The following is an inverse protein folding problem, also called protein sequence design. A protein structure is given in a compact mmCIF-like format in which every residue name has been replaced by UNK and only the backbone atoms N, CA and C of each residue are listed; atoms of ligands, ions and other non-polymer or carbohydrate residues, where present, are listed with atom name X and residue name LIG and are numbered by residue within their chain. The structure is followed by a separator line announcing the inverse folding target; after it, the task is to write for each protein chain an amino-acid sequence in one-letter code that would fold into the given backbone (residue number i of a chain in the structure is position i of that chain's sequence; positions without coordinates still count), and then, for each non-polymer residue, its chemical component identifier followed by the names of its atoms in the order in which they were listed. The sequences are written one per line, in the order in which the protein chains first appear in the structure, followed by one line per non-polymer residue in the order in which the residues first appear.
data_IF_652495624362
#
_entry.id   IF_652495624362
#
_cell.length_a   1.000
_cell.length_b   1.000
_cell.length_c   1.000
_cell.angle_alpha   90.00
_cell.angle_beta   90.00
_cell.angle_gamma   90.00
#
_symmetry.space_group_name_H-M   'P 1'
#
loop_
_entity.id
_entity.type
_entity.pdbx_description
1 polymer ?
#
# COMPACT_ATOMS: atom_id res chain seq x y z
N UNK A 1 -3.83 10.72 -12.92
CA UNK A 1 -4.77 9.92 -13.06
C UNK A 1 -5.95 9.99 -13.84
N UNK A 2 -6.73 11.25 -13.58
CA UNK A 2 -7.82 10.89 -14.81
C UNK A 2 -7.75 11.19 -16.25
N UNK A 3 -6.76 11.36 -16.71
CA UNK A 3 -6.53 11.57 -18.29
C UNK A 3 -7.15 10.34 -18.91
N UNK A 4 -6.85 8.90 -18.31
CA UNK A 4 -7.48 7.95 -19.14
C UNK A 4 -8.71 7.88 -18.93
N UNK A 5 -9.58 8.52 -18.25
CA UNK A 5 -10.81 8.20 -18.01
C UNK A 5 -11.46 9.02 -18.83
N UNK A 6 -11.18 10.17 -19.27
CA UNK A 6 -11.94 11.13 -20.39
C UNK A 6 -12.34 10.79 -21.66
N UNK A 7 -13.20 10.71 -22.28
CA UNK A 7 -14.00 10.26 -23.08
C UNK A 7 -13.57 11.51 -24.15
N UNK A 8 -13.58 12.66 -24.27
CA UNK A 8 -12.94 13.53 -24.63
C UNK A 8 -11.76 13.31 -25.57
N UNK A 9 -10.17 13.13 -25.02
CA UNK A 9 -9.29 12.59 -25.24
C UNK A 9 -8.76 11.28 -26.30
N UNK A 10 -8.34 11.84 -27.92
CA UNK A 10 -8.39 11.05 -28.78
C UNK A 10 -7.25 9.96 -28.57
N UNK A 11 -7.61 8.66 -28.56
CA UNK A 11 -6.62 7.35 -28.09
C UNK A 11 -6.68 6.23 -29.05
N UNK A 12 -5.66 5.52 -29.14
CA UNK A 12 -5.71 3.94 -29.84
C UNK A 12 -6.60 2.87 -29.08
N UNK A 13 -6.65 2.94 -27.55
CA UNK A 13 -7.67 2.06 -26.85
C UNK A 13 -7.93 2.94 -25.95
N UNK A 14 -9.37 2.13 -25.69
CA UNK A 14 -10.67 2.51 -24.68
C UNK A 14 -10.49 3.38 -23.34
N UNK A 15 -11.14 3.92 -23.28
CA UNK A 15 -11.45 5.00 -21.82
C UNK A 15 -11.36 3.71 -20.99
N UNK A 16 -10.42 4.09 -19.96
CA UNK A 16 -9.89 3.71 -18.57
C UNK A 16 -10.08 4.34 -17.18
N UNK A 17 -11.10 4.27 -16.46
CA UNK A 17 -11.30 4.83 -15.50
C UNK A 17 -10.45 3.81 -14.41
N UNK A 18 -9.94 4.53 -13.21
CA UNK A 18 -9.27 3.25 -12.07
C UNK A 18 -10.81 3.74 -11.08
N UNK A 19 -11.01 2.34 -10.52
CA UNK A 19 -12.16 2.42 -9.41
C UNK A 19 -11.62 3.18 -8.01
N UNK A 20 -10.14 2.82 -7.70
CA UNK A 20 -9.65 2.93 -6.44
C UNK A 20 -8.31 3.34 -6.58
N UNK A 21 -7.70 4.29 -5.88
CA UNK A 21 -6.65 4.79 -5.34
C UNK A 21 -5.82 4.63 -3.87
N UNK A 22 -4.92 4.17 -4.12
CA UNK A 22 -4.03 3.54 -2.40
C UNK A 22 -2.69 4.06 -3.10
N UNK A 23 -2.14 4.76 -1.99
CA UNK A 23 -0.79 4.68 -1.57
C UNK A 23 0.10 3.84 -0.77
N UNK A 24 0.58 3.50 -0.79
CA UNK A 24 1.56 2.26 -0.28
C UNK A 24 2.18 3.19 0.71
N UNK A 25 2.93 2.31 1.86
CA UNK A 25 3.59 3.45 3.24
C UNK A 25 5.24 2.72 2.29
N UNK A 26 5.63 3.97 2.13
CA UNK A 26 7.49 4.39 1.76
C UNK A 26 8.39 5.21 2.99
N UNK A 27 9.68 4.54 3.39
CA UNK A 27 10.13 5.36 4.22
C UNK A 27 10.67 6.75 3.89
N UNK A 28 10.23 7.22 2.85
CA UNK A 28 10.30 8.57 2.27
C UNK A 28 9.03 9.46 3.19
N UNK A 29 7.90 8.61 3.32
CA UNK A 29 6.46 9.12 3.57
C UNK A 29 6.46 9.78 4.98
N UNK A 30 7.44 9.58 6.09
CA UNK A 30 7.32 9.78 7.53
C UNK A 30 6.53 10.56 8.36
N UNK A 31 6.23 12.20 7.26
CA UNK A 31 5.86 13.24 8.13
C UNK A 31 4.17 13.24 7.58
N UNK A 32 3.73 12.38 6.21
CA UNK A 32 2.53 13.14 5.53
C UNK A 32 1.79 11.59 5.47
N UNK A 33 2.37 10.75 5.11
CA UNK A 33 1.77 9.37 5.35
C UNK A 33 0.81 9.11 6.76
N UNK A 34 -0.31 8.48 6.27
CA UNK A 34 -1.38 8.03 7.52
C UNK A 34 -2.35 6.80 7.18
N UNK A 35 -1.43 5.68 8.22
CA UNK A 35 -2.11 4.65 7.70
C UNK A 35 -3.29 4.13 7.72
N UNK A 36 -4.48 4.20 6.44
CA UNK A 36 -6.16 4.31 6.83
C UNK A 36 -6.67 2.09 6.71
N UNK A 37 -5.80 1.45 5.87
CA UNK A 37 -5.89 0.56 5.69
C UNK A 37 -4.97 -0.92 6.14
N UNK A 38 -4.97 -1.69 6.62
CA UNK A 38 -4.57 -3.05 7.34
C UNK A 38 -4.65 -3.65 6.82
N UNK A 39 -3.62 -3.99 5.54
CA UNK A 39 -3.52 -5.98 5.29
C UNK A 39 -3.01 -6.71 5.83
N UNK A 40 -3.71 -7.36 6.61
CA UNK A 40 -3.25 -8.98 6.51
C UNK A 40 -1.68 -9.19 5.80
N UNK A 41 -1.05 -9.82 6.07
CA UNK A 41 0.19 -10.55 4.87
C UNK A 41 1.23 -11.40 5.66
N UNK A 42 0.48 -12.16 6.44
CA UNK A 42 1.25 -13.08 7.80
C UNK A 42 1.71 -14.37 6.82
N UNK A 43 0.00 -14.54 5.88
CA UNK A 43 -0.20 -16.18 5.42
C UNK A 43 1.36 -16.08 4.26
N UNK A 44 1.73 -14.79 3.68
CA UNK A 44 2.40 -14.32 2.53
C UNK A 44 3.79 -13.66 2.42
N UNK A 45 3.93 -13.53 3.67
CA UNK A 45 4.73 -12.45 4.47
C UNK A 45 6.58 -13.37 3.83
N UNK A 46 6.82 -14.09 3.74
CA UNK A 46 8.55 -14.91 3.55
C UNK A 46 8.05 -14.94 2.09
N UNK A 47 7.04 -14.91 1.33
CA UNK A 47 7.21 -14.33 -0.31
C UNK A 47 7.36 -13.28 -0.73
N UNK A 48 6.92 -12.40 -0.17
CA UNK A 48 7.09 -11.30 -0.07
C UNK A 48 8.64 -10.80 0.15
N UNK A 49 9.18 -10.97 1.35
CA UNK A 49 10.70 -10.74 2.24
C UNK A 49 11.49 -11.56 0.74
N UNK A 50 10.75 -12.36 0.09
CA UNK A 50 12.03 -13.00 -1.32
C UNK A 50 11.88 -12.38 -2.27
N UNK A 51 10.83 -11.67 -2.56
CA UNK A 51 10.35 -10.87 -3.86
C UNK A 51 11.15 -9.77 -3.75
N UNK A 52 10.95 -8.74 -2.25
CA UNK A 52 12.12 -7.79 -2.56
C UNK A 52 13.20 -8.03 -2.00
N UNK A 53 13.53 -8.56 -2.14
CA UNK A 53 15.36 -9.34 -1.71
C UNK A 53 15.78 -9.43 -3.00
N UNK A 54 15.27 -9.21 -3.70
CA UNK A 54 15.78 -9.65 -5.26
C UNK A 54 15.97 -7.83 -6.32
N UNK A 55 15.66 -6.83 -4.99
CA UNK A 55 16.12 -5.41 -5.30
C UNK A 55 17.20 -5.15 -4.94
N UNK A 56 18.36 -4.20 -6.02
CA UNK A 56 19.24 -3.96 -5.38
C UNK A 56 19.55 -3.48 -4.18
N UNK A 57 18.96 -2.13 -4.24
CA UNK A 57 18.49 -1.48 -3.00
C UNK A 57 18.52 -1.68 -1.66
N UNK A 58 17.51 -3.18 -1.69
CA UNK A 58 17.19 -4.46 -0.74
C UNK A 58 18.31 -5.26 -0.17
N UNK A 59 19.21 -5.55 -1.48
CA UNK A 59 20.65 -5.93 -0.78
C UNK A 59 21.64 -5.12 -0.42
N UNK A 60 21.40 -4.12 -0.43
CA UNK A 60 22.52 -2.92 0.30
C UNK A 60 23.73 -2.70 -1.18
N UNK A 61 22.72 -2.84 -1.96
CA UNK A 61 24.34 -2.80 -3.40
C UNK A 61 24.37 -1.36 -3.44
N UNK A 62 23.27 -0.49 -3.49
CA UNK A 62 23.49 0.78 -4.04
C UNK A 62 23.24 1.98 -2.65
N UNK A 63 22.47 1.94 -1.51
CA UNK A 63 22.34 2.80 -0.29
C UNK A 63 22.79 1.85 0.85
N UNK A 64 23.37 2.66 1.43
CA UNK A 64 23.80 1.88 2.83
C UNK A 64 22.16 2.22 4.24
N UNK A 65 21.22 2.62 3.74
CA UNK A 65 20.27 1.91 4.49
C UNK A 65 19.69 0.72 4.82
N UNK A 66 19.58 0.47 5.71
CA UNK A 66 19.00 -0.79 6.30
C UNK A 66 17.91 -1.49 6.01
N UNK A 67 17.39 -1.30 4.46
CA UNK A 67 15.96 -2.00 3.62
C UNK A 67 15.36 -2.74 4.32
N UNK A 68 16.18 -3.94 3.93
CA UNK A 68 15.00 -5.34 4.24
C UNK A 68 15.09 -5.19 5.68
N UNK A 69 16.06 -4.67 6.90
CA UNK A 69 15.45 -4.69 8.17
C UNK A 69 14.46 -3.59 8.71
N UNK A 70 14.35 -2.33 7.96
CA UNK A 70 13.26 -1.64 8.09
C UNK A 70 11.90 -1.73 7.58
N UNK A 71 11.69 -2.91 6.30
CA UNK A 71 10.59 -3.50 5.97
C UNK A 71 10.09 -4.35 6.73
N UNK A 72 11.16 -5.21 7.02
CA UNK A 72 10.03 -6.34 8.28
C UNK A 72 10.00 -5.67 9.38
N UNK A 73 10.59 -4.71 10.33
CA UNK A 73 9.79 -4.09 10.84
C UNK A 73 8.79 -3.44 11.12
N UNK A 74 8.99 -2.62 9.87
CA UNK A 74 7.28 -1.71 9.17
C UNK A 74 6.44 -3.12 9.17
N UNK A 75 6.88 -4.24 8.53
CA UNK A 75 5.80 -5.12 8.70
C UNK A 75 5.36 -5.39 10.10
N UNK A 76 6.03 -5.83 10.81
CA UNK A 76 5.75 -6.22 12.38
C UNK A 76 4.76 -4.84 13.46
N UNK A 77 5.20 -4.11 12.92
CA UNK A 77 4.63 -2.62 13.51
C UNK A 77 3.04 -2.50 13.32
N UNK A 78 3.05 -2.69 12.09
CA UNK A 78 1.79 -2.52 11.73
C UNK A 78 1.23 -3.78 11.26
N UNK A 79 1.54 -4.68 12.16
CA UNK A 79 0.69 -5.83 12.30
C UNK A 79 0.34 -6.34 13.93
N UNK A 80 1.35 -5.58 14.64
CA UNK A 80 0.80 -5.20 15.92
C UNK A 80 -0.67 -4.51 16.45
N UNK A 81 -0.01 -3.10 15.46
CA UNK A 81 -1.61 -2.33 15.14
C UNK A 81 -2.83 -2.89 14.87
N UNK A 82 -2.89 -3.71 14.00
CA UNK A 82 -3.74 -4.61 13.36
C UNK A 82 -4.34 -5.77 13.90
N UNK A 83 -3.30 -5.88 14.78
CA UNK A 83 -3.95 -7.53 15.90
C UNK A 83 -3.32 -8.74 14.47
N UNK A 84 -2.60 -8.72 13.96
CA UNK A 84 -1.99 -9.90 13.41
C UNK A 84 -0.38 -9.81 13.53
N UNK A 85 0.03 -11.15 12.95
CA UNK A 85 1.89 -11.01 12.65
C UNK A 85 2.33 -9.93 11.62
N UNK A 86 1.71 -9.49 10.88
CA UNK A 86 2.83 -9.15 9.56
C UNK A 86 1.57 -8.24 8.97
N UNK A 87 1.61 -6.61 9.09
CA UNK A 87 0.70 -6.21 8.01
C UNK A 87 1.23 -5.23 7.02
N UNK A 88 0.73 -4.98 6.01
CA UNK A 88 0.81 -3.51 4.97
C UNK A 88 0.33 -2.87 5.08
N UNK A 89 -0.03 -1.44 5.16
CA UNK A 89 -0.94 -0.42 5.19
C UNK A 89 -0.92 0.67 4.06
N UNK A 90 -2.22 1.14 3.63
CA UNK A 90 -1.92 1.87 2.88
C UNK A 90 -2.97 3.41 3.02
N UNK A 91 -2.61 4.21 2.71
CA UNK A 91 -3.30 5.43 2.67
C UNK A 91 -4.45 5.79 1.45
N UNK A 92 -5.55 6.85 1.74
CA UNK A 92 -6.25 7.12 0.83
C UNK A 92 -6.09 8.79 0.17
N UNK A 93 -6.16 9.30 -0.86
CA UNK A 93 -5.94 10.16 -1.25
C UNK A 93 -6.94 11.03 -0.03
N UNK A 94 -6.63 12.15 -0.28
CA UNK A 94 -7.83 13.45 0.23
C UNK A 94 -8.63 13.32 -0.36
N UNK A 95 -10.07 13.70 -0.22
CA UNK A 95 -11.39 14.04 -0.67
C UNK A 95 -11.42 12.88 -2.36
N UNK A 96 -10.85 11.65 -1.83
CA UNK A 96 -11.86 10.85 -2.58
C UNK A 96 -13.11 10.42 -1.59
N UNK A 97 -14.09 10.66 -2.08
CA UNK A 97 -14.94 9.81 -0.71
C UNK A 97 -15.42 8.31 -0.82
N UNK A 98 -14.99 7.95 0.70
CA UNK A 98 -15.20 6.37 0.81
C UNK A 98 -16.27 5.71 0.47
N UNK A 99 -17.18 6.49 -0.13
CA UNK A 99 -18.49 5.47 -0.80
C UNK A 99 -18.21 4.31 -1.61
N UNK A 100 -17.31 4.52 -2.07
CA UNK A 100 -16.64 3.13 -3.46
C UNK A 100 -16.20 2.00 -2.16
N UNK A 101 -15.21 2.42 -1.55
CA UNK A 101 -14.85 1.28 -0.66
C UNK A 101 -15.30 0.49 0.06
N UNK A 102 -16.83 1.24 0.38
CA UNK A 102 -17.24 -0.10 1.43
C UNK A 102 -18.42 -0.75 1.01
N UNK A 103 -18.42 -0.78 -0.39
CA UNK A 103 -19.28 -2.03 -1.60
C UNK A 103 -18.37 -2.72 -2.02
N UNK A 104 -17.29 -2.87 -2.02
CA UNK A 104 -15.96 -3.54 -2.47
C UNK A 104 -14.93 -4.50 -1.52
N UNK A 105 -15.12 -3.29 -0.83
CA UNK A 105 -13.51 -3.95 0.48
C UNK A 105 -14.76 -4.52 1.69
N UNK A 106 -14.65 -5.60 1.93
CA UNK A 106 -15.36 -5.75 3.51
C UNK A 106 -15.05 -4.87 4.80
N UNK A 107 -15.63 -4.49 5.25
CA UNK A 107 -15.19 -3.39 6.15
C UNK A 107 -14.51 -4.19 7.35
N UNK A 108 -13.83 -5.76 6.92
CA UNK A 108 -13.05 -5.97 7.78
C UNK A 108 -11.31 -5.75 7.43
N UNK A 109 -11.43 -5.34 6.60
CA UNK A 109 -10.38 -4.85 6.11
C UNK A 109 -9.79 -2.90 6.25
N UNK A 110 -10.62 -2.65 6.69
CA UNK A 110 -11.13 -1.24 7.42
C UNK A 110 -10.89 -1.48 8.66
N UNK A 111 -9.38 -1.61 9.28
CA UNK A 111 -9.54 -1.87 10.70
C UNK A 111 -9.97 -0.24 11.53
N UNK A 112 -10.99 -0.32 11.99
CA UNK A 112 -11.12 0.78 12.60
C UNK A 112 -10.01 0.92 14.00
N UNK A 113 -8.76 2.22 13.66
CA UNK A 113 -8.34 2.10 14.82
C UNK A 113 -9.23 2.53 16.51
N UNK A 114 -9.03 1.92 16.91
CA UNK A 114 -9.69 2.00 18.35
C UNK A 114 -10.71 3.15 19.13
#
# INVERSE_FOLDING_TARGET
IFYAALPAIKRKLPVHGIRSLFFAENWEDRYEFQPQIYIDISEVFETYVEAISKFAVIRGEVVSFPYLKYVKSLAAIRGAESNCEYAETFMIPKNVHCYMLSKHLPLSFVCKIW
#
